data_IF_076203777598
#
_entry.id   IF_076203777598
#
_cell.length_a   1.000
_cell.length_b   1.000
_cell.length_c   1.000
_cell.angle_alpha   90.00
_cell.angle_beta   90.00
_cell.angle_gamma   90.00
#
_symmetry.space_group_name_H-M   'P 1'
#
loop_
_entity.id
_entity.type
_entity.pdbx_description
1 polymer ?
#
# COMPACT_ATOMS: atom_id res chain seq x y z
N UNK A 1 9.42 -2.78 7.57
CA UNK A 1 8.42 -2.93 7.07
C UNK A 1 7.73 -1.90 6.42
N UNK A 2 7.89 -0.06 6.17
CA UNK A 2 7.67 0.25 5.51
C UNK A 2 8.10 -0.28 3.40
N UNK A 3 9.09 -0.01 3.67
CA UNK A 3 10.01 -0.26 2.07
C UNK A 3 9.41 -1.53 1.72
N UNK A 4 9.10 -2.70 2.45
CA UNK A 4 8.50 -3.69 2.11
C UNK A 4 6.95 -3.37 1.77
N UNK A 5 6.17 -2.76 2.17
CA UNK A 5 5.06 -2.99 2.00
C UNK A 5 4.97 -1.71 0.72
N UNK A 6 5.93 -0.43 0.07
CA UNK A 6 5.73 -0.30 -0.81
C UNK A 6 5.90 -1.15 -1.89
N UNK A 7 6.65 -1.85 -1.65
CA UNK A 7 7.44 -2.72 -3.31
C UNK A 7 6.35 -3.83 -3.14
N UNK A 8 5.24 -4.43 -2.17
CA UNK A 8 4.15 -4.94 -2.45
C UNK A 8 3.01 -4.53 -3.32
N UNK A 9 3.17 -2.99 -2.88
CA UNK A 9 1.99 -2.24 -3.46
C UNK A 9 2.40 -1.60 -4.56
N UNK A 10 3.95 -1.63 -4.91
CA UNK A 10 4.43 -1.94 -6.17
C UNK A 10 4.03 -2.56 -6.99
N UNK A 11 4.08 -4.23 -6.62
CA UNK A 11 4.37 -5.09 -7.43
C UNK A 11 2.34 -5.22 -7.68
N UNK A 12 1.93 -5.18 -6.89
CA UNK A 12 0.29 -5.33 -7.28
C UNK A 12 0.04 -4.74 -8.33
N UNK A 13 0.13 -3.14 -8.17
CA UNK A 13 0.52 -2.09 -9.43
C UNK A 13 0.23 -2.50 -10.70
N UNK A 14 1.71 -3.04 -10.74
CA UNK A 14 2.15 -3.41 -12.13
C UNK A 14 1.42 -4.58 -12.24
N UNK A 15 1.18 -6.08 -12.01
CA UNK A 15 0.31 -6.85 -12.21
C UNK A 15 -1.26 -6.39 -12.54
N UNK A 16 -1.55 -5.65 -12.21
CA UNK A 16 -2.89 -4.78 -12.36
C UNK A 16 -2.95 -3.81 -13.44
N UNK A 17 -1.83 -3.58 -13.62
CA UNK A 17 -1.66 -2.31 -14.62
C UNK A 17 -1.63 -2.89 -15.76
N UNK A 18 -0.94 -4.27 -15.92
CA UNK A 18 -0.91 -5.59 -16.98
C UNK A 18 -2.12 -6.07 -17.66
N UNK A 19 -1.97 -6.81 -16.61
CA UNK A 19 -4.08 -7.17 -16.83
C UNK A 19 -5.12 -6.78 -17.46
N UNK A 20 -4.81 -5.41 -16.69
CA UNK A 20 -6.46 -4.68 -17.50
C UNK A 20 -5.99 -4.22 -18.84
N UNK A 21 -4.62 -4.31 -19.72
CA UNK A 21 -4.59 -4.11 -20.77
C UNK A 21 -4.85 -5.43 -21.52
N UNK A 22 -4.28 -6.10 -21.01
CA UNK A 22 -4.97 -7.51 -21.78
C UNK A 22 -5.88 -7.87 -21.74
N UNK A 23 -6.94 -8.23 -20.55
CA UNK A 23 -8.20 -9.14 -20.38
C UNK A 23 -8.98 -7.65 -20.76
N UNK A 24 -9.38 -8.98 -21.79
CA UNK A 24 -11.24 -8.16 -22.47
C UNK A 24 -12.56 -8.48 -22.06
N UNK A 25 -13.33 -7.94 -21.73
CA UNK A 25 -14.64 -7.66 -21.33
C UNK A 25 -15.54 -6.75 -21.91
N UNK A 26 -16.99 -7.27 -22.55
CA UNK A 26 -17.55 -6.55 -23.05
C UNK A 26 -17.46 -5.76 -24.28
N UNK A 27 -16.06 -7.01 -25.09
CA UNK A 27 -16.01 -6.22 -26.45
C UNK A 27 -14.42 -5.17 -26.67
N UNK A 28 -14.17 -4.73 -25.29
CA UNK A 28 -12.88 -3.81 -24.87
C UNK A 28 -11.64 -4.31 -23.87
N UNK A 29 -10.57 -4.22 -23.99
CA UNK A 29 -9.93 -4.26 -22.14
C UNK A 29 -10.12 -3.75 -21.20
N UNK A 30 -9.89 -4.19 -20.18
CA UNK A 30 -10.59 -3.64 -19.07
C UNK A 30 -10.10 -2.25 -18.14
N UNK A 31 -9.26 -1.97 -18.88
CA UNK A 31 -8.45 -0.84 -18.35
C UNK A 31 -9.60 0.68 -19.57
N UNK A 32 -10.58 0.19 -20.06
CA UNK A 32 -11.16 1.03 -21.05
C UNK A 32 -12.25 1.52 -20.09
N UNK A 33 -12.42 0.97 -19.02
CA UNK A 33 -13.55 0.84 -17.99
C UNK A 33 -13.21 1.97 -16.97
N UNK A 34 -13.72 3.49 -16.42
CA UNK A 34 -13.61 4.16 -15.46
C UNK A 34 -13.15 3.66 -14.35
N UNK A 35 -13.96 3.08 -13.66
CA UNK A 35 -13.85 2.14 -12.52
C UNK A 35 -12.40 1.81 -12.12
N UNK A 36 -12.17 1.26 -13.23
CA UNK A 36 -10.36 0.17 -13.36
C UNK A 36 -9.24 1.45 -13.43
N UNK A 37 -9.93 2.56 -14.28
CA UNK A 37 -8.64 3.52 -14.53
C UNK A 37 -8.60 4.26 -13.16
N UNK A 38 -9.35 4.96 -12.05
CA UNK A 38 -10.02 5.26 -10.84
C UNK A 38 -8.59 4.42 -10.07
N UNK A 39 -8.81 3.68 -10.00
CA UNK A 39 -8.24 2.15 -8.95
C UNK A 39 -7.18 2.54 -9.71
N UNK A 40 -6.46 2.63 -10.72
CA UNK A 40 -5.13 2.54 -11.26
C UNK A 40 -4.26 3.70 -10.69
N UNK A 41 -4.74 4.96 -10.83
CA UNK A 41 -4.40 6.20 -10.57
C UNK A 41 -4.62 6.62 -9.27
N UNK A 42 -5.47 6.23 -8.22
CA UNK A 42 -5.48 6.25 -7.00
C UNK A 42 -4.24 5.33 -6.39
N UNK A 43 -4.21 4.26 -6.91
CA UNK A 43 -2.84 3.22 -6.54
C UNK A 43 -1.44 3.65 -6.53
N UNK A 44 -1.49 4.92 -8.42
CA UNK A 44 -0.09 5.33 -8.51
C UNK A 44 0.03 6.27 -8.16
N UNK A 45 -0.94 7.37 -7.37
CA UNK A 45 -0.96 8.74 -6.50
C UNK A 45 -0.60 8.04 -5.28
N UNK A 46 -1.02 6.89 -4.57
CA UNK A 46 -0.64 6.73 -2.75
C UNK A 46 0.54 5.77 -2.72
N UNK A 47 0.94 4.95 -3.97
CA UNK A 47 2.63 4.42 -4.19
C UNK A 47 3.19 6.03 -4.29
N UNK A 48 3.10 7.10 -5.18
CA UNK A 48 4.02 7.87 -4.91
C UNK A 48 4.49 8.86 -3.99
N UNK A 49 2.87 8.97 -2.93
CA UNK A 49 3.29 9.80 -1.02
C UNK A 49 3.84 8.59 -0.24
N UNK A 50 3.84 7.45 -0.61
CA UNK A 50 4.51 6.59 0.26
C UNK A 50 5.70 6.23 0.55
N UNK A 51 6.07 5.90 -0.86
CA UNK A 51 7.86 6.54 -1.51
C UNK A 51 8.06 7.98 -1.28
N UNK A 52 7.32 9.29 -1.04
CA UNK A 52 7.62 10.42 -0.69
C UNK A 52 8.11 10.56 1.00
N UNK A 53 7.15 9.69 1.34
CA UNK A 53 7.61 9.86 3.19
C UNK A 53 8.32 8.80 3.49
N UNK A 54 8.95 7.76 2.69
CA UNK A 54 10.00 6.86 3.09
C UNK A 54 11.02 7.22 2.69
N UNK A 55 11.30 8.12 1.75
CA UNK A 55 12.37 8.82 1.78
C UNK A 55 12.84 10.21 2.19
N UNK A 56 12.14 10.90 2.86
CA UNK A 56 11.83 12.12 3.63
C UNK A 56 12.86 11.16 4.88
N UNK A 57 11.73 10.29 5.22
CA UNK A 57 12.41 9.36 6.50
C UNK A 57 13.98 8.74 6.22
N UNK A 58 14.19 8.54 5.38
CA UNK A 58 15.81 7.86 4.81
C UNK A 58 16.14 9.24 5.31
N UNK A 59 15.87 10.33 4.58
CA UNK A 59 16.97 11.75 3.70
C UNK A 59 16.93 11.80 6.03
N UNK A 60 16.56 11.82 6.74
CA UNK A 60 16.38 12.26 7.76
C UNK A 60 17.50 11.47 8.81
N UNK A 61 17.25 10.66 8.55
CA UNK A 61 18.05 9.34 9.48
C UNK A 61 19.45 10.03 8.80
N UNK A 62 19.60 9.86 8.01
CA UNK A 62 20.71 9.77 7.24
C UNK A 62 21.76 11.16 7.80
N UNK A 63 20.93 12.14 7.62
CA UNK A 63 21.31 13.76 8.17
C UNK A 63 21.41 13.62 10.09
N UNK A 64 21.24 12.07 11.28
CA UNK A 64 20.96 12.58 11.89
C UNK A 64 20.12 13.23 12.58
N UNK A 65 19.16 13.93 12.32
CA UNK A 65 17.85 14.68 12.42
C UNK A 65 16.53 13.24 13.37
N UNK A 66 15.74 13.86 13.96
CA UNK A 66 14.79 12.89 14.38
C UNK A 66 14.06 13.04 13.34
N UNK A 67 14.10 10.97 13.47
CA UNK A 67 12.74 10.76 12.42
C UNK A 67 11.92 9.58 12.63
N UNK A 68 11.46 9.98 14.12
CA UNK A 68 10.90 8.86 15.03
C UNK A 68 8.86 8.86 14.47
N UNK A 69 8.62 10.23 14.48
CA UNK A 69 7.35 10.44 13.82
C UNK A 69 6.90 10.13 12.51
N UNK A 70 8.24 10.50 11.68
CA UNK A 70 8.22 9.87 10.06
C UNK A 70 8.08 8.70 9.95
N UNK A 71 8.55 7.68 10.76
CA UNK A 71 9.11 6.46 10.33
C UNK A 71 7.69 6.00 10.97
N UNK A 72 7.08 6.32 11.88
CA UNK A 72 5.40 5.29 12.63
C UNK A 72 4.95 6.02 11.20
N UNK A 73 4.38 7.44 10.68
CA UNK A 73 4.08 7.44 9.38
C UNK A 73 4.07 6.86 8.59
N UNK A 74 5.42 6.40 7.87
CA UNK A 74 5.29 5.69 6.75
C UNK A 74 5.45 4.33 6.97
N UNK A 75 5.60 3.72 7.69
CA UNK A 75 4.64 2.32 8.56
C UNK A 75 3.38 1.97 8.35
N UNK A 76 2.44 3.01 8.76
CA UNK A 76 1.22 3.11 8.97
C UNK A 76 0.95 3.15 7.16
N UNK A 77 1.42 4.37 6.74
CA UNK A 77 1.11 4.65 5.41
C UNK A 77 0.75 4.16 4.49
N UNK A 78 2.16 3.01 3.91
CA UNK A 78 2.59 2.22 3.45
C UNK A 78 2.23 1.10 3.48
N UNK A 79 1.92 0.71 5.00
CA UNK A 79 0.82 -0.91 4.96
C UNK A 79 -0.45 -0.41 4.70
N UNK A 80 -0.99 0.52 4.96
CA UNK A 80 -2.08 0.60 4.35
C UNK A 80 -2.50 0.58 3.02
N UNK A 81 -1.65 1.41 2.10
CA UNK A 81 -1.51 1.46 0.76
C UNK A 81 -1.37 -0.06 0.08
N UNK A 82 -0.77 -0.61 1.20
CA UNK A 82 -0.31 -2.26 0.16
C UNK A 82 -1.64 -3.10 0.61
N UNK A 83 -2.53 -2.90 1.89
CA UNK A 83 -3.91 -3.67 1.44
C UNK A 83 -4.73 -3.48 1.01
N UNK A 84 -4.54 -2.18 0.50
CA UNK A 84 -5.47 -1.33 -0.38
C UNK A 84 -5.40 -1.84 -1.78
N UNK A 85 -4.24 -1.59 -2.04
CA UNK A 85 -3.71 -2.09 -3.33
C UNK A 85 -4.04 -3.39 -3.96
N UNK A 86 -3.51 -4.50 -2.88
CA UNK A 86 -3.69 -5.88 -3.21
C UNK A 86 -5.60 -6.02 -2.96
N UNK A 87 -6.25 -5.45 -2.29
CA UNK A 87 -7.49 -5.62 -2.18
C UNK A 87 -8.20 -5.40 -3.69
N UNK A 88 -8.09 -4.05 -4.12
CA UNK A 88 -8.21 -3.68 -5.52
C UNK A 88 -7.36 -4.35 -6.74
N UNK A 89 -6.76 -4.93 -6.40
CA UNK A 89 -5.99 -5.71 -7.26
C UNK A 89 -6.80 -7.51 -7.26
N UNK A 90 -7.42 -7.70 -5.96
CA UNK A 90 -8.28 -8.67 -5.91
C UNK A 90 -9.77 -8.77 -6.95
N UNK A 91 -9.93 -7.26 -6.51
CA UNK A 91 -11.30 -6.73 -7.29
C UNK A 91 -10.95 -6.46 -8.84
N UNK A 92 -10.06 -6.45 -9.34
CA UNK A 92 -9.64 -5.98 -11.07
C UNK A 92 -9.78 -7.66 -11.24
N UNK A 93 -8.73 -8.53 -10.58
CA UNK A 93 -8.50 -10.13 -10.97
C UNK A 93 -9.80 -10.80 -11.24
N UNK A 94 -10.73 -10.13 -10.01
CA UNK A 94 -11.90 -10.71 -9.53
C UNK A 94 -11.84 -12.48 -9.47
N UNK A 95 -12.58 -13.46 -10.16
CA UNK A 95 -12.72 -14.78 -9.89
C UNK A 95 -10.86 -15.50 -10.19
N UNK A 96 -10.07 -14.70 -11.08
CA UNK A 96 -8.78 -15.13 -11.04
C UNK A 96 -8.00 -14.69 -10.12
N UNK A 97 -8.28 -13.74 -9.31
CA UNK A 97 -7.30 -13.35 -8.58
C UNK A 97 -7.25 -14.39 -7.04
N UNK A 98 -8.28 -15.09 -7.03
CA UNK A 98 -8.51 -16.38 -5.92
C UNK A 98 -7.58 -17.32 -6.56
N UNK A 99 -7.38 -17.35 -7.71
CA UNK A 99 -6.36 -18.50 -8.12
C UNK A 99 -4.63 -18.73 -7.67
N UNK A 100 -4.39 -19.92 -7.56
CA UNK A 100 -3.15 -19.87 -7.29
C UNK A 100 -1.96 -20.10 -8.44
N UNK A 101 -2.89 -19.24 -9.96
CA UNK A 101 -2.32 -19.31 -10.91
C UNK A 101 -1.75 -17.31 -10.93
N UNK A 102 -2.30 -16.78 -10.27
CA UNK A 102 -2.16 -15.65 -9.81
C UNK A 102 -1.54 -15.32 -8.25
N UNK A 103 -0.79 -14.29 -8.39
CA UNK A 103 0.22 -13.12 -7.36
C UNK A 103 -0.56 -12.83 -6.45
N UNK A 104 -2.20 -12.40 -7.17
CA UNK A 104 -2.90 -11.13 -6.43
C UNK A 104 -3.37 -11.46 -4.21
N UNK A 105 -3.65 -13.23 -4.83
CA UNK A 105 -3.96 -13.28 -3.48
C UNK A 105 -2.85 -13.19 -2.50
N UNK A 106 -1.34 -13.82 -3.16
CA UNK A 106 -0.64 -14.05 -2.28
C UNK A 106 -0.41 -12.28 -1.71
N UNK A 107 -0.08 -11.31 -2.75
CA UNK A 107 -0.05 -9.97 -2.11
C UNK A 107 -0.91 -9.64 -1.06
N UNK A 108 -2.48 -9.55 -1.15
CA UNK A 108 -3.15 -9.98 -0.20
C UNK A 108 -3.12 -10.01 1.05
N UNK A 109 -2.95 -11.60 1.26
CA UNK A 109 -2.48 -12.21 2.05
C UNK A 109 -0.98 -11.70 3.03
N UNK A 110 0.20 -11.21 2.51
CA UNK A 110 0.85 -10.73 3.19
C UNK A 110 0.73 -9.21 3.10
N UNK A 111 0.32 -8.24 2.76
CA UNK A 111 -0.73 -7.45 2.79
C UNK A 111 -1.04 -7.06 4.27
N UNK A 112 -2.19 -8.20 4.90
CA UNK A 112 -2.93 -8.53 6.13
C UNK A 112 -1.83 -7.86 7.59
N UNK A 113 -0.66 -9.16 6.79
CA UNK A 113 0.40 -9.13 7.95
C UNK A 113 1.28 -7.61 8.35
N UNK A 114 1.39 -6.74 7.35
CA UNK A 114 2.02 -5.55 7.37
C UNK A 114 1.33 -4.45 7.99
N UNK A 115 -0.08 -4.49 8.24
CA UNK A 115 -1.02 -3.86 9.05
C UNK A 115 -1.08 -4.10 10.63
N UNK A 116 -0.27 -5.09 10.87
CA UNK A 116 -0.46 -5.16 12.51
C UNK A 116 0.92 -5.53 13.11
N UNK A 117 1.92 -5.78 12.33
CA UNK A 117 3.45 -6.43 12.37
C UNK A 117 3.92 -5.35 11.96
N UNK A 118 5.06 -5.07 12.68
CA UNK A 118 5.52 -5.56 14.47
C UNK A 118 5.14 -4.59 15.32
N UNK A 119 3.96 -3.70 15.20
CA UNK A 119 3.02 -3.01 16.19
C UNK A 119 1.82 -2.41 15.14
N UNK A 120 0.87 -2.71 16.29
CA UNK A 120 -0.64 -2.56 15.40
C UNK A 120 -0.60 -0.59 14.54
N UNK A 121 -1.28 -0.52 13.77
CA UNK A 121 -2.07 0.65 13.08
C UNK A 121 -1.91 1.71 14.37
N UNK A 122 -2.58 1.43 15.29
CA UNK A 122 -3.44 2.05 16.00
C UNK A 122 -2.54 2.27 17.07
N UNK A 123 -1.57 1.83 17.78
CA UNK A 123 -0.47 1.75 18.37
C UNK A 123 0.89 2.96 18.07
N UNK A 124 1.02 2.91 16.79
CA UNK A 124 1.48 3.71 15.59
C UNK A 124 0.61 4.84 16.07
N UNK A 125 -0.43 5.05 15.44
CA UNK A 125 -0.95 6.35 15.69
C UNK A 125 -1.24 7.03 16.83
N UNK A 126 -1.49 6.31 17.92
CA UNK A 126 -1.40 6.35 19.50
C UNK A 126 0.24 7.00 19.70
N UNK A 127 1.24 6.73 19.08
CA UNK A 127 2.70 6.94 19.64
C UNK A 127 3.17 8.41 18.33
N UNK A 128 2.38 8.74 17.89
CA UNK A 128 2.23 9.45 16.90
C UNK A 128 1.46 10.89 17.72
N UNK A 129 0.71 10.54 18.22
CA UNK A 129 0.09 11.66 19.30
C UNK A 129 0.72 11.87 20.33
N UNK A 130 1.41 10.85 20.86
CA UNK A 130 2.19 10.85 21.86
C UNK A 130 3.31 11.89 22.02
N UNK A 131 3.64 12.01 20.68
CA UNK A 131 5.17 12.77 19.81
C UNK A 131 4.78 14.51 19.51
N UNK A 132 2.85 14.70 19.69
CA UNK A 132 2.46 15.94 19.44
C UNK A 132 2.16 16.47 20.49
N UNK A 133 2.56 15.77 21.85
CA UNK A 133 2.17 16.02 23.01
C UNK A 133 0.67 15.71 23.93
N UNK A 134 0.32 14.41 23.66
CA UNK A 134 -1.21 14.22 23.61
C UNK A 134 -0.51 13.46 24.82
N UNK A 135 -1.33 12.70 26.03
CA UNK A 135 -1.48 11.93 26.94
C UNK A 135 -1.22 11.11 26.20
N UNK A 136 -0.73 10.00 27.46
CA UNK A 136 -0.80 8.13 26.77
C UNK A 136 -2.14 7.61 26.31
N UNK A 137 -2.27 7.30 25.26
CA UNK A 137 -3.43 6.64 25.30
C UNK A 137 -3.37 5.45 25.86
N UNK A 138 -4.19 4.38 26.55
CA UNK A 138 -4.54 2.82 27.08
C UNK A 138 -4.84 1.92 26.31
#
# INVERSE_FOLDING_TARGET
MAMISLGLAEAVFEDCLAYSKERIAFGKPIGQFMAIQHYLADMAIQIELARNLIFKCAWLCDNGLPYHVEASMAKIYASDIALEAATKGMEIFAGYGYTMESDIQRYWRDSQQMVFSPISQEMGRNFIAQCYGLPKSF
#
